data_IF_591888731090
#
_entry.id   IF_591888731090
#
_cell.length_a   1.000
_cell.length_b   1.000
_cell.length_c   1.000
_cell.angle_alpha   90.00
_cell.angle_beta   90.00
_cell.angle_gamma   90.00
#
_symmetry.space_group_name_H-M   'P 1'
#
loop_
_entity.id
_entity.type
_entity.pdbx_description
1 polymer ?
#
# COMPACT_ATOMS: atom_id res chain seq x y z
N UNK A 1 10.22 -28.73 -17.58
CA UNK A 1 9.33 -29.16 -16.28
C UNK A 1 9.42 -27.43 -15.76
N UNK A 2 8.05 -26.90 -14.94
CA UNK A 2 7.66 -26.11 -14.61
C UNK A 2 8.48 -26.12 -13.25
N UNK A 3 9.57 -25.37 -12.78
CA UNK A 3 9.60 -25.41 -11.07
C UNK A 3 8.74 -24.56 -10.64
N UNK A 4 9.07 -25.15 -9.13
CA UNK A 4 7.79 -23.90 -7.99
C UNK A 4 8.32 -22.77 -8.08
N UNK A 5 10.32 -22.64 -8.03
CA UNK A 5 10.29 -21.43 -7.68
C UNK A 5 10.01 -20.53 -8.65
N UNK A 6 10.07 -20.97 -10.35
CA UNK A 6 9.27 -20.01 -11.38
C UNK A 6 8.39 -19.27 -11.07
N UNK A 7 7.31 -20.25 -10.41
CA UNK A 7 5.77 -19.37 -9.89
C UNK A 7 5.69 -18.66 -8.99
N UNK A 8 6.74 -18.52 -7.79
CA UNK A 8 7.01 -17.51 -6.92
C UNK A 8 7.31 -15.78 -7.26
N UNK A 9 6.74 -15.26 -6.90
CA UNK A 9 6.45 -13.33 -7.03
C UNK A 9 7.93 -13.24 -5.86
N UNK A 10 8.37 -12.34 -6.25
CA UNK A 10 9.56 -11.74 -5.34
C UNK A 10 9.52 -10.38 -5.42
N UNK A 11 9.64 -10.20 -3.85
CA UNK A 11 9.75 -8.58 -3.91
C UNK A 11 10.43 -7.81 -4.62
N UNK A 12 11.93 -8.08 -5.00
CA UNK A 12 12.90 -7.59 -5.55
C UNK A 12 12.61 -7.73 -7.02
N UNK A 13 11.45 -7.57 -7.65
CA UNK A 13 11.15 -7.73 -8.61
C UNK A 13 9.65 -6.36 -8.59
N UNK A 14 9.54 -6.09 -7.62
CA UNK A 14 8.58 -4.78 -7.59
C UNK A 14 9.20 -3.52 -7.64
N UNK A 15 7.64 -2.47 -7.69
CA UNK A 15 8.24 -0.99 -8.27
C UNK A 15 6.89 -0.40 -7.65
N UNK A 16 7.13 0.99 -6.93
CA UNK A 16 6.37 1.60 -6.23
C UNK A 16 6.62 2.97 -6.88
N UNK A 17 5.09 3.64 -7.28
CA UNK A 17 5.26 4.57 -7.78
C UNK A 17 4.23 5.33 -6.73
N UNK A 18 4.60 6.95 -6.55
CA UNK A 18 4.34 7.84 -5.68
C UNK A 18 3.83 8.88 -6.36
N UNK A 19 2.48 9.52 -7.05
CA UNK A 19 2.25 10.58 -8.09
C UNK A 19 2.86 10.07 -9.85
N UNK A 20 3.14 8.89 -9.95
CA UNK A 20 4.07 8.56 -11.18
C UNK A 20 5.46 8.85 -11.07
N UNK A 21 6.05 9.19 -9.77
CA UNK A 21 7.38 9.24 -9.70
C UNK A 21 7.84 8.02 -8.85
N UNK A 22 8.42 7.08 -9.62
CA UNK A 22 9.37 5.95 -8.72
C UNK A 22 9.93 6.35 -7.64
N UNK A 23 9.51 5.56 -6.52
CA UNK A 23 10.06 5.26 -5.18
C UNK A 23 11.45 3.68 -5.51
N UNK A 24 12.39 4.36 -5.90
CA UNK A 24 13.53 3.60 -6.14
C UNK A 24 14.27 3.01 -4.71
N UNK A 25 14.45 3.67 -3.47
CA UNK A 25 14.60 3.11 -2.65
C UNK A 25 13.68 2.35 -1.32
N UNK A 26 12.65 2.27 -2.25
CA UNK A 26 11.62 1.07 -1.41
C UNK A 26 11.76 0.36 -0.88
N UNK A 27 12.15 -0.57 -0.03
CA UNK A 27 12.56 -2.06 1.24
C UNK A 27 11.22 -2.54 1.02
N UNK A 28 10.09 -2.02 1.63
CA UNK A 28 8.42 -2.67 2.33
C UNK A 28 7.86 -1.66 1.37
N UNK A 29 6.74 -2.37 0.96
CA UNK A 29 5.28 -2.10 0.29
C UNK A 29 4.09 -2.91 0.43
N UNK A 30 3.16 -2.64 1.32
CA UNK A 30 1.76 -3.43 1.61
C UNK A 30 1.12 -2.31 1.77
N UNK A 31 -0.04 -3.28 1.22
CA UNK A 31 -1.45 -2.62 0.58
C UNK A 31 -2.21 -3.82 0.97
N UNK A 32 -3.39 -3.61 1.88
CA UNK A 32 -4.24 -4.31 2.20
C UNK A 32 -6.09 -3.96 2.04
N UNK A 33 -6.53 -4.69 1.76
CA UNK A 33 -8.30 -4.13 1.58
C UNK A 33 -8.96 -5.16 2.93
N UNK A 34 -9.68 -4.67 3.50
CA UNK A 34 -10.06 -5.53 4.63
C UNK A 34 -11.59 -5.06 4.68
N UNK A 35 -12.16 -6.01 4.74
CA UNK A 35 -13.75 -5.99 4.97
C UNK A 35 -14.31 -5.81 6.12
N UNK A 36 -15.44 -5.17 6.56
CA UNK A 36 -15.89 -4.73 7.68
C UNK A 36 -17.25 -5.76 7.32
N UNK A 37 -16.83 -6.49 8.60
CA UNK A 37 -18.36 -7.96 8.42
C UNK A 37 -19.11 -7.67 9.92
N UNK A 38 -20.20 -7.47 10.41
CA UNK A 38 -21.00 -8.03 11.35
C UNK A 38 -21.42 -9.38 11.54
N UNK A 39 -21.38 -9.78 12.36
CA UNK A 39 -22.37 -11.22 12.97
C UNK A 39 -23.82 -11.11 13.02
N UNK A 40 -24.71 -11.16 12.31
CA UNK A 40 -25.97 -11.53 12.07
C UNK A 40 -26.36 -12.83 12.24
N UNK A 41 -27.85 -12.74 12.49
CA UNK A 41 -28.78 -14.24 13.47
C UNK A 41 -29.79 -14.35 13.21
N UNK A 42 -30.64 -15.19 12.72
CA UNK A 42 -32.02 -14.53 12.27
C UNK A 42 -32.90 -16.24 13.14
N UNK A 43 -34.16 -15.86 13.27
CA UNK A 43 -35.07 -16.29 14.14
C UNK A 43 -35.17 -18.00 13.11
N UNK A 44 -35.07 -19.04 13.95
CA UNK A 44 -34.84 -20.51 12.81
C UNK A 44 -33.45 -21.08 12.78
N UNK A 45 -32.64 -20.43 12.88
CA UNK A 45 -31.25 -20.70 12.58
C UNK A 45 -29.98 -20.43 13.84
N UNK A 46 -29.65 -21.68 13.82
CA UNK A 46 -28.50 -22.34 14.75
C UNK A 46 -27.06 -21.09 14.23
N UNK A 47 -27.01 -20.86 13.50
CA UNK A 47 -25.60 -20.25 12.60
C UNK A 47 -25.69 -18.50 12.73
N UNK A 48 -24.43 -18.11 12.51
CA UNK A 48 -24.16 -16.68 12.93
C UNK A 48 -23.89 -16.50 11.35
N UNK A 49 -24.25 -14.95 10.49
CA UNK A 49 -23.61 -14.67 9.18
C UNK A 49 -23.05 -13.88 9.28
N UNK A 50 -21.75 -13.40 8.27
CA UNK A 50 -21.43 -12.26 8.46
C UNK A 50 -22.14 -11.17 7.72
N UNK A 51 -22.68 -10.02 7.67
CA UNK A 51 -22.81 -9.02 7.18
C UNK A 51 -22.34 -8.35 7.01
N UNK A 52 -22.18 -7.57 5.47
CA UNK A 52 -20.78 -7.06 5.17
C UNK A 52 -21.63 -5.39 5.32
N UNK A 53 -20.60 -4.50 5.90
CA UNK A 53 -20.99 -3.17 6.11
C UNK A 53 -19.93 -2.27 5.17
N UNK A 54 -19.35 -2.51 4.67
CA UNK A 54 -18.12 -2.00 3.37
C UNK A 54 -16.90 -2.35 3.71
N UNK A 55 -15.75 -1.74 3.33
CA UNK A 55 -14.22 -2.12 3.50
C UNK A 55 -13.72 -0.79 3.71
N UNK A 56 -12.12 -1.15 4.18
CA UNK A 56 -10.89 0.02 4.23
C UNK A 56 -9.85 -0.54 3.81
N UNK A 57 -9.12 0.39 3.14
CA UNK A 57 -7.75 0.20 2.22
C UNK A 57 -6.80 1.08 3.25
N UNK A 58 -6.04 0.08 3.82
CA UNK A 58 -4.39 0.49 4.26
C UNK A 58 -3.67 0.18 4.07
N UNK A 59 -2.19 0.61 4.33
CA UNK A 59 -1.06 0.41 3.92
C UNK A 59 0.33 0.86 4.82
N UNK A 60 1.34 0.40 4.22
CA UNK A 60 2.71 1.11 4.87
C UNK A 60 3.44 1.31 3.63
N UNK A 61 3.80 2.20 3.22
CA UNK A 61 5.21 1.71 2.48
C UNK A 61 6.14 2.66 3.50
N UNK A 62 7.79 1.51 3.39
CA UNK A 62 8.43 1.77 4.02
C UNK A 62 10.49 2.50 3.02
N UNK A 63 10.64 2.97 3.21
CA UNK A 63 11.73 3.38 2.57
C UNK A 63 13.11 4.16 2.87
N UNK A 64 14.01 4.13 1.84
CA UNK A 64 15.20 4.91 2.82
C UNK A 64 15.45 5.86 2.03
N UNK A 65 14.31 7.09 1.20
CA UNK A 65 14.85 7.70 0.82
C UNK A 65 15.01 9.15 1.17
N UNK A 66 16.07 9.63 1.23
CA UNK A 66 16.28 11.29 1.56
C UNK A 66 15.80 12.22 1.61
N UNK A 67 15.22 12.53 0.50
CA UNK A 67 14.39 13.86 0.18
C UNK A 67 12.90 14.19 0.75
N UNK A 68 12.69 14.70 1.28
CA UNK A 68 11.75 14.94 2.06
C UNK A 68 10.78 15.97 1.45
N UNK A 69 10.39 15.93 0.37
CA UNK A 69 9.43 16.96 -0.53
C UNK A 69 7.82 16.74 0.45
N UNK A 70 7.79 15.04 0.16
CA UNK A 70 6.39 14.68 0.12
C UNK A 70 6.22 14.35 1.79
N UNK A 71 6.89 14.66 2.65
CA UNK A 71 6.41 14.37 4.29
C UNK A 71 6.08 15.97 4.35
N UNK A 72 7.48 17.05 3.78
CA UNK A 72 6.52 18.49 3.66
C UNK A 72 5.35 18.60 3.39
N UNK A 73 4.89 17.85 2.26
CA UNK A 73 3.48 18.27 1.54
C UNK A 73 2.56 17.59 2.70
N UNK A 74 2.33 16.98 3.13
CA UNK A 74 1.74 16.15 4.06
C UNK A 74 1.68 16.82 5.06
N UNK A 75 2.56 17.09 5.98
CA UNK A 75 2.50 17.67 7.38
C UNK A 75 1.80 19.47 6.71
N UNK A 76 2.22 20.11 5.89
CA UNK A 76 1.29 21.18 5.53
C UNK A 76 -0.12 20.83 5.40
N UNK A 77 -0.43 20.23 4.68
CA UNK A 77 -1.64 19.08 4.85
C UNK A 77 -2.17 19.21 5.97
N UNK A 78 -1.68 18.60 7.30
CA UNK A 78 -2.16 18.28 8.06
C UNK A 78 -2.44 19.92 9.03
N UNK A 79 -1.66 20.75 8.52
CA UNK A 79 -1.70 22.22 9.10
C UNK A 79 -2.66 23.01 8.80
N UNK A 80 -2.77 22.66 7.31
CA UNK A 80 -3.78 23.44 6.33
C UNK A 80 -5.60 22.66 6.83
N UNK A 81 -5.63 21.49 7.09
CA UNK A 81 -6.62 20.50 7.27
C UNK A 81 -6.46 20.02 5.58
N UNK A 82 -6.09 20.63 4.54
CA UNK A 82 -6.49 20.00 2.95
C UNK A 82 -5.53 19.61 2.28
N UNK A 83 -5.28 18.28 2.54
CA UNK A 83 -4.73 16.85 2.39
C UNK A 83 -4.53 17.08 0.86
N UNK A 84 -3.03 16.52 0.31
CA UNK A 84 -2.39 16.19 -0.96
C UNK A 84 -3.18 15.16 -1.82
N UNK A 85 -3.40 15.22 -2.67
CA UNK A 85 -4.48 14.41 -3.77
C UNK A 85 -3.31 13.34 -4.18
N UNK A 86 -2.65 12.20 -3.84
CA UNK A 86 -1.89 11.25 -3.87
C UNK A 86 -2.72 9.87 -4.37
N UNK A 87 -1.85 9.51 -5.34
CA UNK A 87 -2.21 7.96 -6.00
C UNK A 87 -1.24 7.32 -5.40
N UNK A 88 -0.85 5.97 -5.67
CA UNK A 88 -0.18 4.96 -5.52
C UNK A 88 0.18 3.71 -6.29
N UNK A 89 0.69 3.47 -7.32
CA UNK A 89 0.83 2.35 -8.01
C UNK A 89 1.87 1.40 -7.38
N UNK A 90 1.35 0.28 -7.51
CA UNK A 90 2.18 -0.37 -7.25
C UNK A 90 2.27 -1.97 -8.25
N UNK A 91 3.55 -1.86 -8.58
CA UNK A 91 3.77 -3.34 -9.71
C UNK A 91 4.98 -4.14 -9.06
N UNK A 92 4.41 -5.55 -9.36
CA UNK A 92 4.77 -6.73 -8.97
C UNK A 92 5.09 -7.43 -10.91
N UNK A 93 6.26 -8.28 -10.77
CA UNK A 93 6.68 -8.36 -12.19
C UNK A 93 7.42 -9.81 -11.93
N UNK A 94 6.89 -10.96 -12.60
CA UNK A 94 7.37 -12.31 -12.61
C UNK A 94 8.83 -12.32 -13.12
N UNK A 95 9.99 -12.36 -13.45
CA UNK A 95 11.08 -12.38 -14.16
C UNK A 95 10.77 -13.42 -15.17
N UNK A 96 10.35 -14.51 -15.10
CA UNK A 96 10.31 -15.81 -15.98
C UNK A 96 9.28 -15.43 -16.93
N UNK A 97 8.15 -15.44 -16.51
CA UNK A 97 6.89 -15.41 -17.33
C UNK A 97 6.98 -13.93 -17.74
N UNK A 98 7.36 -13.16 -17.34
CA UNK A 98 7.48 -11.20 -17.79
C UNK A 98 5.85 -10.96 -17.52
N UNK A 99 5.04 -11.02 -16.73
CA UNK A 99 3.48 -10.86 -16.41
C UNK A 99 4.06 -10.39 -15.37
N UNK A 100 3.28 -8.93 -15.22
CA UNK A 100 3.03 -7.85 -14.04
C UNK A 100 1.68 -7.68 -13.29
N UNK A 101 1.90 -7.60 -12.35
CA UNK A 101 0.26 -7.38 -11.29
C UNK A 101 0.86 -5.86 -11.03
N UNK A 102 -0.05 -5.03 -12.01
CA UNK A 102 -0.45 -3.80 -11.08
C UNK A 102 -1.22 -3.17 -10.37
N UNK A 103 -1.40 -2.55 -9.39
CA UNK A 103 -2.52 -1.98 -8.45
C UNK A 103 -2.67 -0.31 -8.41
N UNK A 104 -3.80 0.02 -8.78
CA UNK A 104 -3.49 1.91 -8.31
C UNK A 104 -4.59 1.76 -6.86
N UNK A 105 -3.87 3.15 -6.15
CA UNK A 105 -4.38 2.76 -5.29
C UNK A 105 -4.81 4.45 -5.09
N UNK A 106 -6.11 5.15 -4.82
CA UNK A 106 -6.28 6.53 -5.29
C UNK A 106 -6.70 6.92 -3.83
N UNK A 107 -7.39 8.71 -3.74
CA UNK A 107 -7.51 9.23 -2.66
C UNK A 107 -6.78 8.77 -1.30
N UNK A 108 -5.48 8.28 -1.54
CA UNK A 108 -4.21 8.46 -0.55
C UNK A 108 -4.21 9.61 0.48
N UNK A 109 -4.08 8.64 2.07
CA UNK A 109 -4.40 9.67 3.00
C UNK A 109 -3.30 9.29 3.67
N UNK A 110 -2.03 10.01 4.12
CA UNK A 110 -0.87 9.55 5.18
C UNK A 110 -1.12 9.80 6.96
N UNK A 111 -1.49 8.91 7.18
CA UNK A 111 -1.82 8.89 8.72
C UNK A 111 -0.98 9.28 9.86
N UNK A 112 -0.01 9.43 9.39
CA UNK A 112 1.30 9.78 10.06
C UNK A 112 2.61 10.04 9.51
N UNK A 113 3.56 10.89 10.23
CA UNK A 113 4.67 11.27 9.54
C UNK A 113 5.70 11.48 10.20
N UNK A 114 6.43 10.89 10.52
CA UNK A 114 7.73 11.06 11.59
C UNK A 114 8.97 12.04 11.28
N UNK A 115 8.90 13.12 11.75
CA UNK A 115 9.70 14.09 11.70
C UNK A 115 11.00 14.18 11.93
N UNK A 116 11.43 13.20 13.21
CA UNK A 116 12.75 12.61 13.17
C UNK A 116 12.65 11.22 13.50
N UNK A 117 13.46 10.42 12.85
CA UNK A 117 13.80 8.85 13.32
C UNK A 117 15.14 8.42 12.91
N UNK A 118 16.46 9.15 13.44
CA UNK A 118 17.39 9.32 13.74
C UNK A 118 18.03 8.08 14.41
N UNK A 119 18.91 6.49 14.36
CA UNK A 119 19.69 5.82 14.56
C UNK A 119 21.11 6.22 14.35
N UNK A 120 21.55 5.81 15.16
CA UNK A 120 23.51 5.88 14.99
C UNK A 120 23.99 4.68 14.43
N UNK A 121 24.91 5.04 13.18
CA UNK A 121 25.61 3.83 11.79
C UNK A 121 24.40 3.43 11.17
N UNK A 122 23.31 3.61 10.87
CA UNK A 122 22.11 2.96 10.30
C UNK A 122 21.70 4.26 9.20
N UNK A 123 21.17 4.27 7.98
CA UNK A 123 20.09 4.59 7.33
C UNK A 123 19.21 5.06 7.75
N UNK A 124 19.07 6.47 7.54
CA UNK A 124 17.16 6.79 8.23
C UNK A 124 16.34 5.99 7.17
N UNK A 125 15.64 5.48 7.43
CA UNK A 125 14.41 4.67 7.01
C UNK A 125 12.89 5.30 7.67
N UNK A 126 12.26 5.56 6.69
CA UNK A 126 11.10 6.53 6.40
C UNK A 126 9.85 5.40 6.47
N UNK A 127 9.09 5.42 7.13
CA UNK A 127 7.47 4.98 7.46
C UNK A 127 6.56 5.14 7.06
N UNK A 128 5.95 5.33 6.31
CA UNK A 128 4.57 6.32 5.60
C UNK A 128 3.63 5.46 5.96
N UNK A 129 2.76 4.95 6.87
CA UNK A 129 1.24 4.20 6.86
C UNK A 129 -0.04 4.94 6.24
N UNK A 130 -0.73 4.13 5.80
CA UNK A 130 -1.60 5.37 4.84
C UNK A 130 -3.00 4.69 5.01
N UNK A 131 -3.88 5.88 4.51
CA UNK A 131 -5.41 4.79 4.60
C UNK A 131 -5.97 5.50 2.79
N UNK A 132 -6.60 5.11 2.29
CA UNK A 132 -7.06 5.26 0.82
C UNK A 132 -8.67 4.79 0.89
N UNK A 133 -9.22 5.22 -0.62
CA UNK A 133 -10.63 5.43 -0.57
C UNK A 133 -10.99 4.19 -1.31
N UNK A 134 -10.23 4.22 -2.83
CA UNK A 134 -10.19 3.27 -3.78
C UNK A 134 -9.05 2.66 -4.30
N UNK A 135 -9.45 1.55 -5.42
CA UNK A 135 -8.03 0.27 -5.68
C UNK A 135 -9.34 -0.10 -6.79
N UNK A 136 -7.90 -0.17 -7.96
CA UNK A 136 -7.86 -0.16 -9.22
C UNK A 136 -7.38 -1.02 -9.66
N UNK A 137 -7.01 -2.48 -10.49
CA UNK A 137 -6.20 -3.12 -10.71
C UNK A 137 -6.05 -3.18 -12.28
N UNK A 138 -4.38 -2.52 -12.50
CA UNK A 138 -4.66 -2.31 -13.75
C UNK A 138 -4.23 -3.31 -14.92
N UNK A 139 -3.15 -4.43 -14.39
CA UNK A 139 -2.57 -5.43 -14.93
C UNK A 139 -2.67 -6.50 -13.73
N UNK A 140 -3.28 -7.98 -14.17
CA UNK A 140 -3.03 -9.26 -13.02
C UNK A 140 -2.23 -10.30 -14.12
N UNK A 141 -1.49 -11.22 -13.18
CA UNK A 141 -0.79 -12.01 -13.57
C UNK A 141 -2.10 -13.04 -13.85
N UNK A 142 -1.96 -13.85 -14.67
CA UNK A 142 -2.97 -15.38 -14.84
C UNK A 142 -2.41 -16.14 -14.44
#
# INVERSE_FOLDING_TARGET
>A
MSKKTEKMLHGSCSEAYINGARDDLATKIEVKVTGDFEDGAFCGDYGTFPIYNGYAIEGTITDKKQDRTLETAIVEGYRTGIMPDIVLITALTNPVSRQTERWSVSGVVFTEVALANIEAKKAVERELPFKAERWKNLEAIS
#
